data_IF_462710144185
#
_entry.id   IF_462710144185
#
_cell.length_a   1.000
_cell.length_b   1.000
_cell.length_c   1.000
_cell.angle_alpha   90.00
_cell.angle_beta   90.00
_cell.angle_gamma   90.00
#
_symmetry.space_group_name_H-M   'P 1'
#
loop_
_entity.id
_entity.type
_entity.pdbx_description
1 polymer ?
#
# COMPACT_ATOMS: atom_id res chain seq x y z
N UNK A 1 22.09 -21.34 17.56
CA UNK A 1 21.37 -20.99 18.65
C UNK A 1 21.35 -21.46 19.97
N UNK A 2 22.08 -20.91 20.61
CA UNK A 2 22.91 -21.66 21.75
C UNK A 2 22.21 -22.69 23.04
N UNK A 3 22.78 -24.17 22.62
CA UNK A 3 22.20 -25.13 23.86
C UNK A 3 21.84 -24.67 25.00
N UNK A 4 22.85 -23.83 25.90
CA UNK A 4 22.41 -23.01 26.74
C UNK A 4 21.18 -22.28 27.30
N UNK A 5 20.98 -21.29 25.72
CA UNK A 5 19.71 -20.64 25.59
C UNK A 5 18.43 -21.54 25.57
N UNK A 6 18.48 -22.46 25.26
CA UNK A 6 17.57 -23.36 25.16
C UNK A 6 17.41 -24.28 26.48
N UNK A 7 18.08 -24.50 27.58
CA UNK A 7 17.89 -24.89 28.50
C UNK A 7 17.44 -24.27 29.61
N UNK A 8 17.72 -23.07 29.51
CA UNK A 8 17.46 -22.27 29.98
C UNK A 8 16.18 -21.75 30.17
N UNK A 9 15.65 -21.52 29.09
CA UNK A 9 14.15 -21.16 28.59
C UNK A 9 13.36 -22.33 29.25
N UNK A 10 13.73 -22.93 28.64
CA UNK A 10 13.05 -25.03 29.57
C UNK A 10 12.89 -24.63 31.03
N UNK A 11 14.29 -24.48 31.56
CA UNK A 11 14.02 -24.20 33.11
C UNK A 11 12.98 -23.63 33.58
N UNK A 12 12.83 -22.01 32.59
CA UNK A 12 11.98 -21.09 33.07
C UNK A 12 10.44 -21.44 32.78
N UNK A 13 10.34 -21.89 31.94
CA UNK A 13 8.82 -22.94 31.31
C UNK A 13 8.44 -23.79 32.79
N UNK A 14 9.59 -24.58 33.25
CA UNK A 14 8.86 -25.22 34.15
C UNK A 14 8.93 -24.71 35.32
N UNK A 15 9.83 -23.51 35.83
CA UNK A 15 9.51 -23.06 37.73
C UNK A 15 7.78 -22.01 37.22
N UNK A 16 7.14 -21.64 36.04
CA UNK A 16 6.63 -20.75 35.50
C UNK A 16 5.13 -21.70 35.34
N UNK A 17 5.21 -22.70 35.37
CA UNK A 17 4.00 -23.40 34.76
C UNK A 17 3.89 -24.36 36.32
N UNK A 18 4.94 -24.45 37.35
CA UNK A 18 5.13 -25.12 38.49
C UNK A 18 4.09 -24.58 40.00
N UNK A 19 3.25 -24.52 40.13
CA UNK A 19 2.18 -23.67 41.00
C UNK A 19 2.33 -23.87 42.74
N UNK A 20 3.38 -25.29 42.77
CA UNK A 20 3.78 -26.19 43.90
C UNK A 20 5.23 -25.77 44.41
N UNK A 21 6.42 -25.14 43.29
CA UNK A 21 7.35 -24.81 43.22
C UNK A 21 7.68 -23.37 43.87
N UNK A 22 6.29 -22.57 43.20
CA UNK A 22 6.34 -21.11 43.08
C UNK A 22 5.33 -20.85 45.23
N UNK A 23 4.77 -21.69 45.33
CA UNK A 23 4.21 -21.77 46.84
C UNK A 23 5.09 -21.72 48.01
N UNK A 24 6.30 -22.72 47.18
CA UNK A 24 7.22 -23.69 48.00
C UNK A 24 8.35 -22.57 48.44
N UNK A 25 8.64 -21.38 47.43
CA UNK A 25 9.47 -20.36 47.48
C UNK A 25 8.95 -19.59 47.89
N UNK A 26 8.13 -19.20 48.11
CA UNK A 26 7.33 -17.68 48.67
C UNK A 26 6.99 -18.20 50.04
N UNK A 27 6.50 -18.94 50.74
CA UNK A 27 6.74 -19.96 51.98
C UNK A 27 7.88 -19.72 52.81
N UNK A 28 8.93 -20.00 52.31
CA UNK A 28 10.14 -19.87 52.35
C UNK A 28 10.70 -18.86 52.77
N UNK A 29 10.31 -18.06 51.38
CA UNK A 29 10.90 -16.48 51.66
C UNK A 29 10.61 -15.72 52.54
N UNK A 30 8.99 -15.96 53.01
CA UNK A 30 8.21 -15.18 53.77
C UNK A 30 8.74 -15.75 55.54
N UNK A 31 8.93 -17.43 55.70
CA UNK A 31 9.23 -17.80 56.74
C UNK A 31 10.71 -17.27 57.19
N UNK A 32 11.72 -17.10 56.16
CA UNK A 32 13.10 -16.29 56.44
C UNK A 32 13.20 -15.08 56.39
N UNK A 33 12.43 -14.11 56.02
CA UNK A 33 11.97 -12.94 56.36
C UNK A 33 12.08 -12.66 58.08
N UNK A 34 10.89 -13.24 58.09
CA UNK A 34 10.08 -13.06 59.76
C UNK A 34 11.25 -13.62 60.56
N UNK A 35 12.09 -14.68 60.40
CA UNK A 35 13.37 -15.12 61.16
C UNK A 35 14.44 -14.61 61.27
N UNK A 36 15.02 -13.64 59.93
CA UNK A 36 16.07 -13.00 60.16
C UNK A 36 15.42 -11.47 60.87
N UNK A 37 14.32 -10.79 60.53
CA UNK A 37 13.72 -10.25 61.20
C UNK A 37 13.81 -10.02 62.76
N UNK A 38 13.44 -11.39 63.66
CA UNK A 38 13.58 -11.71 64.63
C UNK A 38 15.23 -11.66 65.42
N UNK A 39 15.99 -12.26 64.95
CA UNK A 39 17.27 -12.00 65.12
C UNK A 39 17.91 -11.21 64.74
N UNK A 40 17.54 -9.93 63.96
CA UNK A 40 18.44 -8.87 63.68
C UNK A 40 18.47 -7.82 64.59
N UNK A 41 16.67 -7.74 65.21
CA UNK A 41 16.24 -7.06 66.41
C UNK A 41 16.61 -7.32 67.52
N UNK A 42 17.14 -8.49 68.03
CA UNK A 42 17.51 -9.49 69.31
C UNK A 42 16.24 -9.52 69.78
N UNK A 43 14.91 -9.76 69.22
CA UNK A 43 13.93 -10.00 69.67
C UNK A 43 13.84 -11.29 70.81
N UNK A 44 13.82 -11.39 71.70
CA UNK A 44 14.04 -12.17 72.84
C UNK A 44 12.83 -13.28 72.69
N UNK A 45 12.14 -13.55 71.90
CA UNK A 45 10.82 -14.49 72.10
C UNK A 45 10.83 -15.81 72.81
N UNK A 46 12.12 -16.11 73.06
CA UNK A 46 12.40 -17.41 73.76
C UNK A 46 13.95 -17.72 74.56
N UNK A 47 14.04 -17.14 75.79
CA UNK A 47 15.22 -16.90 76.37
C UNK A 47 15.70 -18.14 76.46
N UNK A 48 14.78 -19.20 77.53
CA UNK A 48 15.37 -20.33 78.36
C UNK A 48 15.23 -21.51 77.20
N UNK A 49 15.26 -21.03 76.13
CA UNK A 49 15.07 -22.93 74.76
C UNK A 49 16.26 -22.68 73.54
N UNK A 50 17.59 -23.12 73.97
CA UNK A 50 19.05 -23.06 73.16
C UNK A 50 18.51 -24.09 71.83
N UNK A 51 17.41 -24.70 72.12
CA UNK A 51 17.08 -25.72 70.99
C UNK A 51 15.74 -24.60 69.38
N UNK A 52 15.66 -23.20 70.10
CA UNK A 52 14.95 -22.76 69.20
C UNK A 52 16.27 -21.83 68.97
N UNK A 53 17.04 -21.39 69.51
CA UNK A 53 18.02 -20.89 69.06
C UNK A 53 18.90 -21.12 68.12
N UNK A 54 19.26 -22.28 67.89
CA UNK A 54 19.84 -22.96 67.40
C UNK A 54 19.02 -23.39 65.85
N UNK A 55 17.49 -23.66 65.99
CA UNK A 55 16.63 -23.77 65.01
C UNK A 55 16.66 -22.43 63.93
N UNK A 56 16.66 -21.48 64.74
CA UNK A 56 16.29 -19.68 64.34
C UNK A 56 18.09 -19.73 63.27
N UNK A 57 19.06 -20.24 64.21
CA UNK A 57 20.22 -20.03 63.08
C UNK A 57 20.24 -20.94 61.74
N UNK A 58 19.85 -21.83 61.94
CA UNK A 58 19.36 -22.88 60.49
C UNK A 58 18.56 -22.11 59.97
N UNK A 59 17.45 -21.31 60.35
CA UNK A 59 16.66 -21.23 59.46
C UNK A 59 17.03 -19.52 58.33
N UNK A 60 18.31 -19.00 59.34
CA UNK A 60 19.46 -17.67 58.81
C UNK A 60 19.86 -18.16 57.59
N UNK A 61 20.67 -19.44 57.93
CA UNK A 61 21.50 -19.89 57.26
C UNK A 61 20.96 -20.57 55.54
N UNK A 62 19.50 -21.09 55.82
CA UNK A 62 18.77 -21.53 54.44
C UNK A 62 18.02 -20.10 54.10
N UNK A 63 18.05 -19.28 54.63
CA UNK A 63 17.58 -18.13 53.75
C UNK A 63 18.67 -16.99 53.58
N UNK A 64 19.98 -17.20 53.59
CA UNK A 64 21.17 -17.05 52.79
C UNK A 64 21.27 -17.90 51.30
N UNK A 65 20.85 -19.12 51.32
CA UNK A 65 20.96 -19.88 50.67
C UNK A 65 19.73 -19.55 49.75
N UNK A 66 18.36 -19.17 50.32
CA UNK A 66 17.41 -19.27 48.85
C UNK A 66 17.72 -17.56 48.33
N UNK A 67 18.20 -16.65 49.12
CA UNK A 67 18.27 -15.20 48.43
C UNK A 67 19.55 -15.25 47.32
N UNK A 68 20.49 -16.07 47.53
CA UNK A 68 21.34 -16.13 46.79
C UNK A 68 20.61 -17.19 45.49
N UNK A 69 20.13 -18.03 45.67
CA UNK A 69 18.99 -19.00 44.56
C UNK A 69 18.37 -18.17 43.96
N UNK A 70 17.73 -16.97 44.38
CA UNK A 70 16.59 -15.99 44.13
C UNK A 70 17.77 -14.72 43.39
N UNK A 71 18.61 -14.60 43.83
CA UNK A 71 19.38 -13.59 42.83
C UNK A 71 19.87 -13.82 41.62
N UNK A 72 20.85 -15.28 42.13
CA UNK A 72 20.73 -16.14 40.81
C UNK A 72 19.74 -16.30 39.44
N UNK A 73 18.59 -16.85 40.29
CA UNK A 73 17.57 -16.60 39.29
C UNK A 73 17.00 -15.82 38.40
N UNK A 74 17.16 -14.58 39.53
CA UNK A 74 17.00 -13.03 38.97
C UNK A 74 17.95 -12.67 37.38
N UNK A 75 19.22 -13.03 38.15
CA UNK A 75 20.11 -12.36 36.89
C UNK A 75 19.81 -13.38 35.52
N UNK A 76 19.58 -14.89 35.35
CA UNK A 76 19.16 -16.16 34.79
C UNK A 76 18.14 -15.55 33.71
N UNK A 77 16.80 -14.77 34.57
CA UNK A 77 15.91 -14.47 33.87
C UNK A 77 16.02 -13.06 33.18
N UNK A 78 16.42 -12.19 33.82
CA UNK A 78 17.17 -11.16 32.86
C UNK A 78 17.78 -11.03 31.56
N UNK A 79 18.90 -12.13 31.35
CA UNK A 79 19.71 -12.73 30.42
C UNK A 79 18.60 -13.39 29.58
N UNK A 80 17.50 -14.41 29.84
CA UNK A 80 16.71 -15.07 29.15
C UNK A 80 16.11 -13.62 28.49
N UNK A 81 15.42 -12.35 29.01
CA UNK A 81 14.33 -11.33 28.55
C UNK A 81 15.28 -10.60 27.86
N UNK A 82 16.51 -10.38 27.97
CA UNK A 82 17.46 -9.48 27.16
C UNK A 82 17.59 -10.51 25.74
N UNK A 83 17.82 -11.80 25.81
CA UNK A 83 17.91 -12.26 24.70
C UNK A 83 16.56 -12.80 23.74
N UNK A 84 15.68 -12.65 24.23
CA UNK A 84 13.93 -13.15 24.00
C UNK A 84 14.19 -11.56 23.04
N UNK A 85 14.22 -10.57 23.63
CA UNK A 85 14.00 -9.19 23.24
C UNK A 85 15.26 -9.15 21.99
N UNK A 86 16.25 -8.93 21.90
CA UNK A 86 17.01 -9.10 20.96
C UNK A 86 16.45 -10.29 19.33
N UNK A 87 15.65 -11.39 20.36
CA UNK A 87 15.24 -11.54 18.95
C UNK A 87 13.97 -11.74 18.21
N UNK A 88 13.52 -11.45 19.13
CA UNK A 88 12.02 -10.17 18.76
C UNK A 88 12.19 -9.56 17.85
N UNK A 89 13.33 -8.50 17.88
CA UNK A 89 14.11 -7.58 17.47
C UNK A 89 14.25 -7.86 15.98
N UNK A 90 15.48 -8.88 16.25
CA UNK A 90 16.24 -9.56 14.64
C UNK A 90 15.00 -9.89 13.60
N UNK A 91 14.03 -10.44 14.29
CA UNK A 91 13.07 -11.16 13.56
C UNK A 91 12.05 -10.16 12.74
N UNK A 92 11.87 -9.21 13.45
CA UNK A 92 11.03 -8.35 13.28
C UNK A 92 11.91 -7.11 12.03
N UNK A 93 12.70 -6.85 12.46
CA UNK A 93 13.97 -6.14 11.22
C UNK A 93 14.05 -7.20 9.48
N UNK A 94 14.02 -8.54 10.05
CA UNK A 94 14.15 -9.45 8.98
C UNK A 94 12.75 -9.02 8.09
N UNK A 95 11.66 -9.45 8.54
CA UNK A 95 10.27 -8.90 8.00
C UNK A 95 9.79 -7.83 7.33
N UNK A 96 10.12 -6.74 8.25
CA UNK A 96 10.46 -5.81 7.59
C UNK A 96 11.32 -5.42 6.37
N UNK A 97 12.78 -5.68 6.33
CA UNK A 97 13.30 -5.68 4.96
C UNK A 97 12.83 -6.66 3.97
N UNK A 98 12.01 -8.17 4.31
CA UNK A 98 11.35 -8.49 3.76
C UNK A 98 10.13 -8.16 2.74
N UNK A 99 9.54 -7.58 3.46
CA UNK A 99 8.12 -6.32 3.16
C UNK A 99 8.81 -5.20 2.34
N UNK A 100 9.84 -4.37 2.72
CA UNK A 100 10.42 -3.08 1.63
C UNK A 100 10.96 -3.90 0.06
N UNK A 101 11.19 -5.08 0.27
CA UNK A 101 11.95 -6.40 -0.79
C UNK A 101 10.41 -6.14 -1.81
N UNK A 102 9.62 -6.68 -1.44
CA UNK A 102 9.01 -7.11 -1.73
C UNK A 102 7.76 -6.14 -2.38
N UNK A 103 8.03 -4.97 -1.36
CA UNK A 103 6.92 -3.20 -2.12
C UNK A 103 8.04 -2.87 -3.10
N UNK A 104 9.05 -3.05 -3.35
CA UNK A 104 9.94 -2.53 -4.52
C UNK A 104 9.66 -3.44 -5.72
N UNK A 105 9.95 -4.68 -5.33
CA UNK A 105 9.26 -5.90 -6.89
C UNK A 105 7.93 -5.17 -7.55
N UNK A 106 7.29 -5.19 -6.31
CA UNK A 106 5.54 -5.28 -7.26
C UNK A 106 5.75 -3.49 -7.48
N UNK A 107 6.21 -2.10 -6.96
CA UNK A 107 6.81 -1.13 -7.46
C UNK A 107 7.32 -0.91 -9.16
N UNK A 108 8.03 -1.78 -9.42
CA UNK A 108 9.15 -2.52 -10.65
C UNK A 108 7.84 -2.90 -11.51
N UNK A 109 7.40 -3.88 -10.83
CA UNK A 109 6.20 -4.35 -11.92
C UNK A 109 5.25 -3.94 -12.34
N UNK A 110 4.74 -2.80 -11.62
CA UNK A 110 3.59 -1.69 -12.09
C UNK A 110 4.32 -0.70 -13.37
N UNK A 111 5.58 -0.59 -12.91
CA UNK A 111 6.29 0.46 -13.97
C UNK A 111 6.63 -0.11 -14.90
N UNK A 112 6.87 -1.79 -15.03
CA UNK A 112 7.09 -2.61 -16.73
C UNK A 112 5.80 -2.55 -17.03
N UNK A 113 4.33 -2.85 -16.56
CA UNK A 113 3.15 -2.71 -16.70
C UNK A 113 2.82 -1.51 -17.55
N UNK A 114 3.23 -0.64 -17.23
CA UNK A 114 3.15 1.07 -17.45
C UNK A 114 3.78 1.19 -18.52
N UNK A 115 4.93 0.81 -18.59
CA UNK A 115 5.84 1.05 -20.14
C UNK A 115 5.36 0.09 -21.60
N UNK A 116 4.66 -1.18 -21.12
CA UNK A 116 4.46 -1.89 -21.82
C UNK A 116 3.00 -1.54 -22.58
N UNK A 117 2.39 -0.72 -21.82
CA UNK A 117 0.78 -0.15 -22.04
C UNK A 117 1.45 0.84 -22.64
N UNK A 118 2.69 1.99 -22.74
CA UNK A 118 2.38 3.01 -23.23
C UNK A 118 3.85 2.51 -24.88
N UNK A 119 4.01 1.07 -25.12
CA UNK A 119 4.70 0.95 -25.88
C UNK A 119 3.49 0.49 -27.19
N UNK A 120 2.66 -0.41 -26.55
CA UNK A 120 1.08 -0.69 -27.22
C UNK A 120 0.60 0.56 -27.68
N UNK A 121 -0.05 1.42 -27.18
CA UNK A 121 -0.21 3.01 -27.42
C UNK A 121 0.08 3.77 -28.54
N UNK A 122 1.86 3.58 -28.69
CA UNK A 122 3.19 3.80 -30.10
C UNK A 122 2.41 3.12 -31.08
N UNK A 123 2.35 2.07 -30.88
CA UNK A 123 2.21 1.15 -31.95
C UNK A 123 0.91 1.54 -32.61
N UNK A 124 -0.36 1.69 -31.74
CA UNK A 124 -1.92 1.93 -32.37
C UNK A 124 -1.55 3.40 -32.62
N UNK A 125 -0.84 4.43 -32.42
CA UNK A 125 -0.19 5.44 -32.51
C UNK A 125 0.16 5.60 -34.41
N UNK A 126 1.07 4.59 -34.51
CA UNK A 126 2.00 4.54 -35.46
C UNK A 126 0.96 4.03 -36.91
N UNK A 127 0.08 2.99 -36.34
CA UNK A 127 -0.96 2.39 -37.18
C UNK A 127 -2.34 3.21 -37.97
N UNK A 128 -2.30 4.18 -37.18
CA UNK A 128 -3.31 5.10 -37.71
C UNK A 128 -2.73 6.27 -38.03
N UNK A 129 -1.75 6.58 -37.83
CA UNK A 129 -0.78 7.39 -38.99
C UNK A 129 -0.98 8.92 -38.55
N UNK A 130 -0.85 8.80 -36.93
CA UNK A 130 -1.65 9.96 -35.79
C UNK A 130 -0.59 10.51 -35.70
N UNK A 131 -0.47 11.69 -35.61
CA UNK A 131 0.58 13.01 -35.38
C UNK A 131 0.88 13.91 -34.55
N UNK A 132 1.96 14.97 -34.34
CA UNK A 132 1.63 16.34 -32.73
C UNK A 132 0.54 16.49 -32.69
N UNK A 133 -0.41 16.68 -33.58
CA UNK A 133 -1.73 17.12 -33.06
C UNK A 133 -2.84 16.53 -31.99
N UNK A 134 -2.20 14.98 -32.13
CA UNK A 134 -2.98 14.09 -31.69
C UNK A 134 -2.45 13.51 -30.33
N UNK A 135 -3.28 12.86 -29.80
CA UNK A 135 -2.80 11.77 -28.60
C UNK A 135 -3.91 10.90 -28.80
N UNK A 136 -3.04 9.63 -27.54
CA UNK A 136 -3.55 8.28 -26.97
C UNK A 136 -4.02 8.49 -25.70
N UNK A 137 -4.88 8.31 -24.97
CA UNK A 137 -4.96 8.15 -23.52
C UNK A 137 -5.48 6.57 -23.36
N UNK A 138 -5.31 5.77 -22.51
CA UNK A 138 -5.78 4.42 -21.75
C UNK A 138 -5.93 5.16 -20.29
N UNK A 139 -7.31 4.60 -20.17
CA UNK A 139 -8.06 4.97 -18.73
C UNK A 139 -8.28 3.87 -18.24
N UNK A 140 -8.67 3.43 -17.00
CA UNK A 140 -8.81 1.97 -16.44
C UNK A 140 -9.15 2.53 -14.81
N UNK A 141 -10.17 1.64 -14.44
CA UNK A 141 -10.81 1.53 -12.70
C UNK A 141 -9.83 1.07 -12.11
N UNK A 142 -9.43 1.61 -10.96
CA UNK A 142 -7.85 0.89 -9.99
C UNK A 142 -9.03 -0.17 -9.23
N UNK A 143 -10.27 -0.15 -8.83
CA UNK A 143 -10.92 -1.36 -8.21
C UNK A 143 -11.90 -1.53 -9.88
N UNK A 144 -11.31 -3.31 -9.44
CA UNK A 144 -13.08 -4.19 -10.83
C UNK A 144 -14.03 -3.71 -9.83
N UNK A 145 -14.81 -3.24 -10.76
CA UNK A 145 -16.38 -3.14 -10.03
C UNK A 145 -17.29 -3.04 -11.24
N UNK A 146 -18.25 -3.34 -10.93
CA UNK A 146 -19.41 -3.57 -12.27
C UNK A 146 -19.80 -2.33 -13.00
N UNK A 147 -19.93 -0.84 -11.69
CA UNK A 147 -20.08 0.61 -11.85
C UNK A 147 -19.16 1.58 -11.68
N UNK A 148 -18.43 1.61 -12.25
CA UNK A 148 -16.88 2.49 -11.95
C UNK A 148 -17.61 3.81 -11.71
N UNK A 149 -17.25 4.58 -10.65
CA UNK A 149 -17.62 6.50 -10.64
C UNK A 149 -16.75 6.98 -11.22
N UNK A 150 -15.21 6.51 -11.37
CA UNK A 150 -14.14 7.08 -11.80
C UNK A 150 -13.42 6.21 -12.44
N UNK A 151 -12.72 7.22 -13.37
CA UNK A 151 -11.41 6.55 -14.47
C UNK A 151 -10.22 6.98 -14.22
N UNK A 152 -8.81 6.67 -13.78
CA UNK A 152 -7.66 7.09 -13.79
C UNK A 152 -7.16 6.93 -15.29
N UNK A 153 -5.92 7.97 -15.73
CA UNK A 153 -4.83 7.38 -16.49
C UNK A 153 -4.36 6.12 -16.27
N UNK A 154 -3.72 5.67 -17.14
CA UNK A 154 -3.13 3.99 -16.79
C UNK A 154 -2.07 4.66 -17.33
N UNK A 155 -2.60 5.31 -18.63
CA UNK A 155 -0.87 5.51 -19.93
C UNK A 155 -1.48 6.70 -20.82
N UNK A 156 -0.61 6.92 -21.30
CA UNK A 156 -0.82 8.06 -22.18
C UNK A 156 0.60 8.30 -23.80
N UNK A 157 0.18 8.23 -24.81
CA UNK A 157 1.20 8.52 -25.90
C UNK A 157 0.94 9.40 -26.73
N UNK A 158 1.76 10.34 -27.28
CA UNK A 158 1.81 11.79 -27.64
C UNK A 158 3.30 11.91 -28.33
N UNK A 159 3.49 12.45 -29.52
CA UNK A 159 4.48 12.85 -29.84
C UNK A 159 4.85 14.37 -29.88
N UNK A 160 3.62 14.99 -29.22
CA UNK A 160 3.47 16.62 -29.20
C UNK A 160 4.34 17.20 -28.10
N UNK A 161 5.36 16.95 -27.49
CA UNK A 161 6.21 17.36 -26.63
C UNK A 161 4.70 17.55 -25.15
N UNK A 162 4.37 18.87 -24.76
CA UNK A 162 3.92 18.60 -23.36
C UNK A 162 2.21 18.47 -23.39
N UNK A 163 1.96 17.71 -24.76
CA UNK A 163 0.47 16.89 -24.84
C UNK A 163 1.00 15.22 -24.45
N UNK A 164 1.84 14.97 -24.25
CA UNK A 164 2.38 13.83 -23.59
C UNK A 164 2.35 13.93 -21.94
N UNK A 165 2.41 15.13 -21.23
CA UNK A 165 2.63 15.33 -19.88
C UNK A 165 1.22 14.88 -19.28
N UNK A 166 1.27 13.81 -18.25
CA UNK A 166 0.19 13.87 -17.68
C UNK A 166 0.36 13.65 -15.83
N UNK A 167 -0.56 13.58 -15.08
CA UNK A 167 0.15 13.45 -13.90
C UNK A 167 -0.77 11.85 -14.08
N UNK A 168 -0.14 10.84 -13.77
CA UNK A 168 -0.34 9.08 -13.42
C UNK A 168 -1.42 9.42 -11.99
N UNK A 169 -2.45 8.54 -12.42
CA UNK A 169 -3.37 8.92 -11.50
C UNK A 169 -4.90 9.80 -11.12
N UNK A 170 -4.71 11.08 -12.01
CA UNK A 170 -5.49 12.35 -11.87
C UNK A 170 -6.86 11.02 -12.47
N UNK A 171 -7.84 10.92 -11.54
CA UNK A 171 -9.28 10.77 -11.95
C UNK A 171 -10.48 11.26 -12.65
N UNK A 172 -10.88 10.71 -12.96
CA UNK A 172 -11.94 11.97 -14.34
C UNK A 172 -13.06 10.60 -14.22
N UNK A 173 -14.30 11.53 -13.08
CA UNK A 173 -15.81 11.13 -13.03
C UNK A 173 -16.24 10.76 -14.51
N UNK A 174 -17.02 9.54 -14.18
CA UNK A 174 -17.43 8.79 -15.48
C UNK A 174 -18.74 9.48 -15.96
N UNK A 175 -18.93 10.32 -15.31
CA UNK A 175 -20.22 11.25 -15.64
C UNK A 175 -19.89 12.33 -16.30
N UNK A 176 -18.63 12.48 -16.69
CA UNK A 176 -18.22 14.07 -17.39
C UNK A 176 -17.58 13.39 -18.47
N UNK A 177 -17.00 14.53 -19.52
CA UNK A 177 -16.23 14.27 -20.17
C UNK A 177 -16.56 13.48 -21.41
N UNK A 178 -15.98 13.58 -22.68
CA UNK A 178 -15.84 12.20 -23.43
C UNK A 178 -16.18 11.05 -23.20
N UNK A 179 -15.65 10.55 -22.06
CA UNK A 179 -15.60 9.34 -21.60
C UNK A 179 -16.72 8.59 -21.02
N UNK A 180 -17.73 9.39 -20.77
CA UNK A 180 -18.81 9.00 -20.20
C UNK A 180 -19.97 8.26 -21.61
N UNK A 181 -19.75 9.03 -22.65
CA UNK A 181 -20.59 8.47 -23.59
C UNK A 181 -19.65 7.44 -24.81
N UNK A 182 -18.67 6.78 -24.16
CA UNK A 182 -17.80 5.73 -24.46
C UNK A 182 -18.08 4.76 -24.00
N UNK A 183 -18.37 4.66 -22.51
CA UNK A 183 -19.01 3.72 -21.16
C UNK A 183 -20.10 3.63 -21.76
N UNK A 184 -21.21 4.58 -22.10
CA UNK A 184 -22.52 4.38 -22.26
C UNK A 184 -22.57 3.36 -23.73
N UNK A 185 -22.35 4.05 -24.68
CA UNK A 185 -22.33 3.57 -26.05
C UNK A 185 -21.14 2.51 -26.46
N UNK A 186 -20.30 2.13 -25.73
CA UNK A 186 -19.51 1.18 -26.46
C UNK A 186 -18.33 1.83 -27.45
N UNK A 187 -18.35 2.13 -28.43
CA UNK A 187 -17.63 3.08 -29.25
C UNK A 187 -18.36 4.80 -29.71
N UNK A 188 -17.58 5.20 -29.34
CA UNK A 188 -18.39 6.66 -29.55
C UNK A 188 -17.37 7.63 -30.50
N UNK A 189 -17.86 8.08 -31.47
CA UNK A 189 -17.29 9.29 -32.09
C UNK A 189 -17.46 10.41 -32.35
N UNK A 190 -16.79 11.61 -32.39
CA UNK A 190 -17.01 13.01 -32.40
C UNK A 190 -16.04 13.81 -33.55
N UNK A 191 -15.56 13.74 -34.27
CA UNK A 191 -14.74 14.08 -35.67
C UNK A 191 -14.77 15.43 -36.34
N UNK A 192 -16.55 15.65 -36.51
CA UNK A 192 -16.44 17.29 -37.71
C UNK A 192 -17.08 18.17 -36.65
N UNK A 193 -17.74 17.96 -35.46
CA UNK A 193 -18.80 18.76 -35.18
C UNK A 193 -17.97 20.18 -33.89
N UNK A 194 -17.22 19.95 -33.57
CA UNK A 194 -16.48 20.70 -32.39
C UNK A 194 -15.84 21.93 -33.32
N UNK A 195 -15.94 23.25 -32.72
CA UNK A 195 -14.80 24.11 -33.14
C UNK A 195 -13.70 24.04 -32.82
N UNK A 196 -12.79 24.73 -33.44
CA UNK A 196 -10.99 24.48 -32.94
C UNK A 196 -10.82 25.98 -32.45
N UNK A 197 -10.21 25.34 -30.92
CA UNK A 197 -9.69 26.36 -29.71
C UNK A 197 -8.91 27.03 -30.59
N UNK A 198 -8.86 28.99 -31.18
CA UNK A 198 -7.94 29.30 -31.66
C UNK A 198 -6.80 29.69 -30.28
N UNK A 199 -5.57 29.46 -30.98
CA UNK A 199 -4.53 29.87 -29.91
C UNK A 199 -3.83 31.38 -30.60
N UNK A 200 -4.22 32.28 -31.58
CA UNK A 200 -4.16 33.29 -32.25
C UNK A 200 -5.32 34.14 -33.45
N UNK A 201 -5.24 35.33 -33.80
CA UNK A 201 -6.05 35.48 -34.91
C UNK A 201 -7.13 36.75 -34.65
N UNK A 202 -7.93 36.22 -35.74
CA UNK A 202 -8.88 37.53 -35.63
C UNK A 202 -10.34 36.81 -34.84
N UNK A 203 -11.08 37.77 -34.05
CA UNK A 203 -12.39 37.29 -33.57
C UNK A 203 -12.46 35.58 -32.50
N UNK A 204 -10.94 35.98 -31.52
CA UNK A 204 -9.90 34.71 -30.84
C UNK A 204 -11.21 34.80 -29.90
N UNK A 205 -12.13 36.01 -29.04
CA UNK A 205 -12.86 35.51 -28.27
C UNK A 205 -14.18 34.91 -28.22
N UNK A 206 -14.64 35.55 -29.61
CA UNK A 206 -15.61 34.68 -30.41
C UNK A 206 -15.65 33.24 -30.44
N UNK A 207 -14.40 32.86 -31.11
CA UNK A 207 -14.29 31.26 -31.12
C UNK A 207 -13.83 30.69 -30.03
N UNK A 208 -13.05 30.85 -29.29
CA UNK A 208 -13.10 31.07 -27.87
C UNK A 208 -14.07 30.25 -27.38
N UNK A 209 -15.41 31.45 -27.25
CA UNK A 209 -16.60 30.88 -26.37
C UNK A 209 -17.13 30.11 -27.41
N UNK A 210 -17.43 29.75 -28.20
CA UNK A 210 -17.83 28.89 -29.19
C UNK A 210 -17.77 27.23 -28.68
N UNK A 211 -16.24 26.98 -28.73
CA UNK A 211 -15.22 25.74 -28.09
C UNK A 211 -15.84 25.52 -26.71
N UNK A 212 -16.06 26.63 -25.90
CA UNK A 212 -15.92 26.27 -24.47
C UNK A 212 -17.28 26.11 -24.65
N UNK A 213 -18.61 26.76 -25.05
CA UNK A 213 -20.23 26.54 -25.18
C UNK A 213 -20.49 25.11 -25.70
N UNK A 214 -19.50 24.58 -26.90
CA UNK A 214 -19.40 23.43 -27.12
C UNK A 214 -19.27 22.49 -26.19
N UNK A 215 -18.05 22.40 -25.85
CA UNK A 215 -17.38 21.29 -24.44
C UNK A 215 -18.00 21.31 -23.57
N UNK A 216 -18.52 22.56 -22.69
CA UNK A 216 -19.59 22.36 -21.99
C UNK A 216 -21.04 21.91 -22.51
N UNK A 217 -21.87 22.08 -23.15
CA UNK A 217 -22.81 21.45 -24.28
C UNK A 217 -22.94 19.71 -24.51
N UNK A 218 -21.91 19.40 -24.59
CA UNK A 218 -21.42 18.18 -25.41
C UNK A 218 -21.39 17.34 -23.85
N UNK A 219 -20.11 17.90 -23.29
CA UNK A 219 -19.31 16.99 -22.33
C UNK A 219 -19.32 17.38 -20.83
N UNK A 220 -20.15 18.60 -20.54
CA UNK A 220 -20.16 18.93 -19.19
C UNK A 220 -18.76 19.65 -18.63
N UNK A 221 -17.81 19.64 -19.84
CA UNK A 221 -16.17 20.94 -19.27
C UNK A 221 -16.64 21.79 -19.37
N UNK A 222 -16.24 23.04 -18.15
CA UNK A 222 -16.75 23.94 -17.94
C UNK A 222 -14.94 24.53 -18.58
N UNK A 223 -15.35 26.22 -18.80
CA UNK A 223 -14.49 26.97 -18.90
C UNK A 223 -13.02 26.67 -17.86
N UNK A 224 -13.10 26.67 -17.42
CA UNK A 224 -12.29 26.53 -15.90
C UNK A 224 -11.42 25.24 -16.06
N UNK A 225 -11.78 24.34 -16.32
CA UNK A 225 -11.44 23.20 -16.53
C UNK A 225 -10.46 23.16 -18.20
N UNK A 226 -10.94 23.00 -19.01
CA UNK A 226 -10.69 23.96 -19.84
C UNK A 226 -9.33 24.48 -20.20
N UNK A 227 -9.13 25.84 -19.49
CA UNK A 227 -7.88 26.63 -19.20
C UNK A 227 -6.89 25.60 -18.92
N UNK A 228 -6.82 24.87 -17.86
CA UNK A 228 -5.90 23.65 -17.37
C UNK A 228 -5.63 22.83 -17.98
N UNK A 229 -6.48 22.37 -19.31
CA UNK A 229 -5.62 21.28 -20.20
C UNK A 229 -4.69 21.37 -20.86
N UNK A 230 -4.10 20.25 -20.96
CA UNK A 230 -2.26 20.96 -21.74
C UNK A 230 -2.41 20.42 -23.14
N UNK A 231 -4.17 19.83 -23.64
CA UNK A 231 -4.36 20.03 -25.22
C UNK A 231 -5.98 20.55 -24.73
N UNK A 232 -6.07 21.19 -26.29
CA UNK A 232 -7.69 21.46 -26.55
C UNK A 232 -7.96 21.00 -27.63
N UNK A 233 -8.49 19.68 -26.96
CA UNK A 233 -8.67 18.68 -28.01
C UNK A 233 -10.39 19.46 -28.67
N UNK A 234 -10.31 18.84 -30.06
CA UNK A 234 -11.85 19.11 -30.92
C UNK A 234 -12.15 17.79 -31.65
N UNK A 235 -11.37 16.93 -31.44
CA UNK A 235 -11.69 15.85 -32.60
C UNK A 235 -11.46 14.46 -31.39
N UNK A 236 -12.33 13.52 -31.19
CA UNK A 236 -12.47 12.18 -30.35
C UNK A 236 -13.04 11.37 -31.04
N UNK A 237 -12.20 10.04 -30.46
CA UNK A 237 -13.08 8.59 -30.93
C UNK A 237 -12.26 7.77 -29.92
N UNK A 238 -13.50 7.28 -29.46
CA UNK A 238 -13.10 6.36 -27.71
C UNK A 238 -13.97 4.85 -28.27
N UNK A 239 -12.91 3.68 -27.71
CA UNK A 239 -13.77 2.90 -27.40
C UNK A 239 -13.38 1.98 -25.57
N UNK A 240 -14.15 1.32 -25.58
CA UNK A 240 -14.68 0.81 -24.14
C UNK A 240 -13.98 -0.68 -24.33
N UNK A 241 -13.05 -0.57 -23.93
CA UNK A 241 -12.14 -2.30 -24.06
C UNK A 241 -12.75 -2.68 -23.04
N UNK A 242 -13.61 -3.04 -21.49
CA UNK A 242 -13.74 -3.51 -20.55
C UNK A 242 -14.18 -4.66 -20.76
N UNK A 243 -13.85 -6.29 -19.90
CA UNK A 243 -14.69 -7.13 -19.55
C UNK A 243 -14.93 -7.19 -18.11
N UNK A 244 -15.09 -8.21 -17.78
CA UNK A 244 -15.99 -8.64 -16.45
C UNK A 244 -14.94 -8.19 -15.17
N UNK A 245 -13.75 -8.16 -15.29
CA UNK A 245 -12.53 -8.29 -14.90
C UNK A 245 -11.81 -7.16 -14.73
N UNK A 246 -11.67 -6.36 -15.82
CA UNK A 246 -10.84 -4.97 -16.32
C UNK A 246 -11.91 -3.93 -16.34
N UNK A 247 -12.11 -2.79 -16.32
CA UNK A 247 -12.95 -1.69 -16.99
C UNK A 247 -11.65 -1.22 -17.70
N UNK A 248 -11.80 -0.93 -18.82
CA UNK A 248 -10.44 0.15 -19.41
C UNK A 248 -11.24 0.53 -20.62
N UNK A 249 -10.66 1.89 -21.31
CA UNK A 249 -11.16 2.99 -22.33
C UNK A 249 -10.22 3.62 -23.14
N UNK A 250 -10.38 3.45 -24.27
CA UNK A 250 -8.82 3.66 -25.12
C UNK A 250 -9.70 5.13 -25.91
N UNK A 251 -8.95 6.25 -25.75
CA UNK A 251 -9.31 7.48 -25.93
C UNK A 251 -8.34 8.80 -26.82
N UNK A 252 -8.51 8.29 -28.54
CA UNK A 252 -7.75 9.24 -29.38
C UNK A 252 -8.65 10.20 -28.92
N UNK A 253 -7.41 11.60 -29.16
CA UNK A 253 -7.60 13.05 -29.16
C UNK A 253 -7.20 13.86 -30.31
N UNK A 254 -7.68 14.79 -31.20
CA UNK A 254 -6.58 15.42 -31.80
C UNK A 254 -7.62 17.12 -31.69
N UNK A 255 -6.31 18.15 -31.66
CA UNK A 255 -6.26 19.61 -31.72
C UNK A 255 -7.21 20.09 -33.18
N UNK A 256 -6.68 19.39 -34.06
CA UNK A 256 -7.16 19.69 -34.96
C UNK A 256 -8.53 18.67 -35.64
N UNK A 257 -9.32 19.40 -36.50
CA UNK A 257 -10.42 18.57 -36.62
C UNK A 257 -10.66 18.15 -37.99
N UNK A 258 -11.78 16.43 -37.82
CA UNK A 258 -11.48 16.22 -38.76
C UNK A 258 -10.07 14.87 -39.05
N UNK A 259 -9.32 15.07 -38.12
CA UNK A 259 -7.97 14.06 -38.12
C UNK A 259 -8.25 12.72 -37.91
N UNK A 260 -9.00 12.47 -36.82
CA UNK A 260 -9.30 10.90 -36.55
C UNK A 260 -10.21 10.65 -37.15
N UNK A 261 -11.21 11.10 -38.18
CA UNK A 261 -12.28 10.55 -38.80
C UNK A 261 -12.18 9.21 -39.95
N UNK A 262 -10.82 8.73 -39.97
CA UNK A 262 -10.58 7.86 -40.48
C UNK A 262 -10.38 6.16 -39.53
N UNK A 263 -10.17 6.78 -38.33
CA UNK A 263 -10.37 5.58 -37.05
C UNK A 263 -11.73 5.25 -37.27
N UNK A 264 -12.11 3.93 -37.70
CA UNK A 264 -13.90 3.55 -37.42
C UNK A 264 -13.53 2.52 -36.50
N UNK A 265 -14.84 1.98 -35.91
CA UNK A 265 -14.86 0.89 -35.00
C UNK A 265 -14.11 -0.42 -35.64
N UNK A 266 -14.37 -1.01 -36.42
CA UNK A 266 -13.98 -1.83 -37.37
C UNK A 266 -12.70 -2.05 -37.48
N UNK A 267 -12.37 -0.77 -38.23
CA UNK A 267 -10.58 -0.84 -38.42
C UNK A 267 -9.88 -1.02 -37.03
N UNK A 268 -10.75 -0.31 -35.78
CA UNK A 268 -10.09 -0.29 -34.57
C UNK A 268 -9.63 -2.12 -34.11
N UNK A 269 -11.13 -1.99 -34.26
CA UNK A 269 -11.66 -3.68 -33.33
C UNK A 269 -10.27 -4.66 -34.55
N UNK A 270 -10.38 -4.27 -35.68
CA UNK A 270 -9.93 -5.76 -36.69
C UNK A 270 -8.25 -5.36 -36.13
N UNK A 271 -7.47 -4.02 -35.90
CA UNK A 271 -6.18 -3.80 -35.89
C UNK A 271 -6.07 -4.68 -33.54
N UNK A 272 -6.73 -4.29 -33.30
CA UNK A 272 -6.92 -4.73 -31.79
C UNK A 272 -6.90 -6.31 -31.45
N UNK A 273 -7.57 -6.79 -32.12
CA UNK A 273 -7.91 -8.59 -31.95
C UNK A 273 -7.25 -9.29 -33.14
N UNK A 274 -6.54 -9.08 -34.15
CA UNK A 274 -5.39 -9.17 -34.80
C UNK A 274 -4.12 -9.30 -34.40
N UNK A 275 -4.02 -8.42 -33.41
CA UNK A 275 -2.77 -8.45 -33.02
C UNK A 275 -2.72 -9.10 -31.04
N UNK A 276 -3.59 -9.10 -30.72
CA UNK A 276 -3.77 -9.84 -29.63
C UNK A 276 -3.58 -8.36 -28.34
N UNK A 277 -3.90 -6.98 -29.07
CA UNK A 277 -3.63 -6.22 -28.14
C UNK A 277 -4.40 -5.76 -26.93
N UNK A 278 -5.63 -5.99 -27.64
CA UNK A 278 -7.25 -6.17 -26.67
C UNK A 278 -6.52 -6.77 -25.16
N UNK A 279 -6.28 -8.04 -25.43
CA UNK A 279 -6.04 -9.31 -24.62
C UNK A 279 -4.90 -8.60 -23.77
N UNK A 280 -3.56 -8.37 -24.41
CA UNK A 280 -2.66 -7.83 -22.87
C UNK A 280 -3.09 -6.26 -22.61
N UNK A 281 -3.93 -5.49 -23.35
CA UNK A 281 -4.17 -4.09 -22.03
C UNK A 281 -5.00 -4.77 -21.63
N UNK A 282 -6.05 -5.69 -21.54
CA UNK A 282 -6.95 -6.19 -20.21
C UNK A 282 -6.32 -6.97 -19.19
N UNK A 283 -5.47 -8.17 -19.71
CA UNK A 283 -4.20 -8.69 -18.92
C UNK A 283 -3.71 -8.25 -17.96
N UNK A 284 -3.28 -6.85 -18.44
CA UNK A 284 -2.31 -5.43 -17.85
C UNK A 284 -3.00 -5.08 -16.66
N UNK A 285 -4.39 -4.45 -16.69
CA UNK A 285 -5.01 -3.60 -15.89
C UNK A 285 -5.49 -4.88 -14.69
N UNK A 286 -6.00 -6.18 -15.39
CA UNK A 286 -6.15 -7.03 -13.73
C UNK A 286 -5.00 -6.96 -13.13
N UNK A 287 -3.80 -7.63 -13.63
CA UNK A 287 -2.48 -7.65 -13.16
C UNK A 287 -2.48 -6.28 -11.95
N UNK A 288 -2.90 -5.06 -12.38
CA UNK A 288 -2.40 -3.97 -11.33
C UNK A 288 -3.72 -3.87 -10.34
N UNK A 289 -5.33 -4.27 -10.69
CA UNK A 289 -5.98 -4.17 -10.21
C UNK A 289 -5.81 -5.05 -8.99
N UNK A 290 -5.15 -6.55 -9.41
CA UNK A 290 -4.94 -7.24 -8.21
C UNK A 290 -3.85 -6.89 -7.58
N UNK A 291 -2.40 -6.70 -7.78
CA UNK A 291 -1.45 -5.62 -7.37
C UNK A 291 -2.06 -4.24 -6.08
N UNK A 292 -2.97 -3.89 -6.38
CA UNK A 292 -3.21 -2.89 -5.76
C UNK A 292 -4.56 -3.53 -4.69
N UNK A 293 -5.43 -4.59 -4.85
CA UNK A 293 -5.34 -5.17 -4.20
C UNK A 293 -4.51 -5.64 -3.05
N UNK A 294 -3.55 -6.26 -2.88
CA UNK A 294 -2.69 -6.82 -2.41
C UNK A 294 -1.95 -5.40 -1.47
N UNK A 295 -1.93 -4.10 -1.96
CA UNK A 295 -1.26 -3.18 -1.30
C UNK A 295 -2.23 -2.53 -0.72
N UNK A 296 -3.48 -2.79 -0.57
CA UNK A 296 -4.39 -2.25 0.12
C UNK A 296 -4.77 -3.07 1.26
N UNK A 297 -4.15 -4.23 1.20
CA UNK A 297 -4.28 -5.46 2.19
C UNK A 297 -2.74 -5.78 2.87
N UNK A 298 -2.00 -4.81 2.78
CA UNK A 298 -1.21 -4.44 3.59
C UNK A 298 -1.52 -3.29 4.57
N UNK A 299 -0.66 -3.35 6.08
CA UNK A 299 -1.70 -2.51 7.06
C UNK A 299 -1.01 -1.00 6.34
N UNK A 300 -2.13 -0.35 6.48
CA UNK A 300 -1.88 1.37 6.14
C UNK A 300 -0.88 2.27 6.83
N UNK A 301 0.03 1.73 6.54
CA UNK A 301 1.47 2.80 6.98
C UNK A 301 2.40 3.40 6.47
N UNK A 302 2.25 4.11 5.72
CA UNK A 302 2.89 5.09 4.88
C UNK A 302 3.16 6.27 5.67
N UNK A 303 2.84 6.29 7.34
CA UNK A 303 3.36 6.49 8.39
C UNK A 303 4.54 5.69 8.24
N UNK A 304 5.71 5.01 7.95
CA UNK A 304 6.88 4.19 8.65
C UNK A 304 6.42 4.11 10.44
N UNK A 305 6.19 2.74 10.08
CA UNK A 305 5.68 2.89 11.77
C UNK A 305 7.14 2.55 12.39
N UNK A 306 7.78 3.36 12.85
CA UNK A 306 9.66 3.25 13.50
C UNK A 306 9.19 1.75 14.67
N UNK A 307 10.19 1.65 14.61
CA UNK A 307 10.57 0.64 15.86
C UNK A 307 10.30 1.30 17.03
N UNK A 308 10.00 3.12 17.19
CA UNK A 308 9.35 3.73 18.36
C UNK A 308 7.99 3.78 18.65
N UNK A 309 7.32 3.66 17.41
CA UNK A 309 5.95 4.00 17.28
C UNK A 309 5.34 2.58 18.31
N UNK A 310 5.63 1.27 17.66
CA UNK A 310 4.80 -0.01 18.24
C UNK A 310 5.38 -0.13 19.54
N UNK A 311 6.78 0.39 20.41
CA UNK A 311 7.18 0.41 21.22
C UNK A 311 6.70 0.83 22.38
N UNK A 312 6.09 2.24 21.97
CA UNK A 312 5.25 2.85 22.87
C UNK A 312 3.72 2.48 22.48
N UNK A 313 3.16 1.44 22.07
CA UNK A 313 1.67 0.76 22.00
C UNK A 313 1.76 -0.11 22.80
N UNK A 314 3.08 -1.03 22.92
CA UNK A 314 3.45 -2.46 23.86
C UNK A 314 3.88 -1.98 25.69
N UNK A 315 4.37 -0.82 25.52
CA UNK A 315 4.90 -0.21 26.92
C UNK A 315 3.81 0.45 27.55
N UNK A 316 2.41 0.67 27.21
CA UNK A 316 0.67 0.80 27.05
C UNK A 316 -0.15 -0.19 27.47
N UNK A 317 0.45 -1.67 27.27
CA UNK A 317 -0.21 -2.54 27.55
C UNK A 317 -0.01 -3.09 28.88
#
# INVERSE_FOLDING_TARGET
MNDMYNYLRKFRDFIDNSPKIFLLLLIVVVASWAGNFIISNKINIFSDRPNIRYALSILSIVFSIFTALYGVLSFFYSKIDDIDKKLNESKFDSIERSNRGLIAEIYSKEKDIRANCRNILGKIFKKFELDNSSRITLFYCKESCRKPTEFHILERYATGGGKDNYQPEASYLISIGFIKNVWENGFYSDTEKCPVYPESGKKIAQKRNDYNKYQLDRYGITEGMIKNMNMKSCDFVGKNLSNDLANLIILFESNKSGKLSHITEDKLNKFLDSTFLREHLISHVELLNWISSKQSQLPNNTNEITSSDIKNEFNRS
#
